data_IF_123480868447
#
_entry.id   IF_123480868447
#
_cell.length_a   1.000
_cell.length_b   1.000
_cell.length_c   1.000
_cell.angle_alpha   90.00
_cell.angle_beta   90.00
_cell.angle_gamma   90.00
#
_symmetry.space_group_name_H-M   'P 1'
#
loop_
_entity.id
_entity.type
_entity.pdbx_description
1 polymer ?
#
# COMPACT_ATOMS: atom_id res chain seq x y z
N UNK A 1 2.11 -5.56 14.99
CA UNK A 1 1.14 -5.74 13.85
C UNK A 1 2.51 -6.10 13.01
N UNK A 2 1.76 -7.22 12.06
CA UNK A 2 2.76 -7.85 11.09
C UNK A 2 2.28 -7.60 10.14
N UNK A 3 3.04 -6.83 8.72
CA UNK A 3 2.65 -7.28 7.23
C UNK A 3 3.08 -8.88 7.00
N UNK A 4 1.38 -9.29 6.77
CA UNK A 4 1.96 -10.76 6.64
C UNK A 4 2.45 -11.12 4.80
N UNK A 5 1.19 -10.24 4.21
CA UNK A 5 1.26 -10.36 2.59
C UNK A 5 0.83 -8.82 1.88
N UNK A 6 1.07 -8.89 0.47
CA UNK A 6 0.58 -7.72 -0.05
C UNK A 6 -0.15 -8.40 -1.36
N UNK A 7 -0.79 -7.85 -1.78
CA UNK A 7 -1.68 -8.42 -3.17
C UNK A 7 -2.33 -7.25 -3.61
N UNK A 8 -1.87 -7.48 -5.24
CA UNK A 8 -2.71 -6.83 -6.01
C UNK A 8 -3.51 -7.74 -6.82
N UNK A 9 -4.87 -7.00 -6.54
CA UNK A 9 -5.92 -7.51 -7.67
C UNK A 9 -6.88 -6.82 -8.72
N UNK A 10 -7.21 -7.58 -10.03
CA UNK A 10 -8.09 -6.87 -10.94
C UNK A 10 -9.65 -7.30 -10.05
N UNK A 11 -10.48 -6.33 -9.93
CA UNK A 11 -11.72 -7.02 -9.47
C UNK A 11 -13.21 -6.50 -10.51
N UNK A 12 -12.61 -6.55 -11.74
CA UNK A 12 -13.38 -6.10 -12.75
C UNK A 12 -12.98 -6.69 -14.01
N UNK A 13 -13.50 -7.39 -14.69
CA UNK A 13 -14.51 -8.67 -14.69
C UNK A 13 -14.88 -9.49 -14.07
N UNK A 14 -13.54 -9.88 -13.44
CA UNK A 14 -13.93 -11.18 -13.04
C UNK A 14 -12.23 -10.88 -12.04
N UNK A 15 -12.45 -11.25 -10.65
CA UNK A 15 -11.47 -11.34 -9.76
C UNK A 15 -10.17 -12.33 -10.19
N UNK A 16 -9.09 -11.19 -10.48
CA UNK A 16 -7.95 -12.11 -10.46
C UNK A 16 -6.68 -11.50 -9.68
N UNK A 17 -5.83 -12.62 -9.29
CA UNK A 17 -4.76 -11.98 -8.54
C UNK A 17 -3.30 -11.38 -9.60
N UNK A 18 -2.97 -10.08 -9.73
CA UNK A 18 -1.99 -9.92 -10.85
C UNK A 18 -0.76 -10.25 -9.86
N UNK A 19 -0.78 -9.46 -8.68
CA UNK A 19 0.59 -9.86 -7.82
C UNK A 19 0.41 -10.25 -6.29
N UNK A 20 1.16 -11.06 -5.95
CA UNK A 20 1.14 -11.71 -4.72
C UNK A 20 2.32 -11.62 -3.58
N UNK A 21 2.83 -10.87 -2.54
CA UNK A 21 3.93 -11.20 -2.37
C UNK A 21 3.85 -11.38 -0.87
N UNK A 22 4.36 -12.40 -0.47
CA UNK A 22 4.62 -13.08 1.04
C UNK A 22 5.37 -12.48 1.61
N UNK A 23 5.69 -11.85 3.19
CA UNK A 23 7.02 -11.32 3.52
C UNK A 23 7.00 -12.33 4.48
N UNK A 24 8.44 -12.71 4.97
CA UNK A 24 8.84 -13.12 6.10
C UNK A 24 9.03 -12.31 7.53
N UNK A 25 9.30 -13.45 8.68
CA UNK A 25 9.66 -12.48 9.75
C UNK A 25 11.08 -12.18 9.96
N UNK A 26 11.07 -10.99 10.19
CA UNK A 26 12.86 -10.76 9.88
C UNK A 26 12.80 -9.59 8.92
N UNK A 27 14.22 -9.48 8.00
CA UNK A 27 13.84 -8.33 7.07
C UNK A 27 13.86 -9.09 5.90
N UNK A 28 12.80 -8.17 5.45
CA UNK A 28 12.76 -8.42 3.79
C UNK A 28 13.40 -7.47 2.80
N UNK A 29 13.85 -7.70 1.63
CA UNK A 29 15.06 -7.42 0.90
C UNK A 29 14.27 -7.41 -0.35
N UNK A 30 13.83 -6.44 -1.04
CA UNK A 30 12.93 -6.25 -2.42
C UNK A 30 13.94 -6.01 -3.61
N UNK A 31 14.65 -7.04 -4.37
CA UNK A 31 15.86 -7.12 -4.62
C UNK A 31 15.72 -7.35 -6.47
N UNK A 32 16.26 -7.08 -7.44
CA UNK A 32 16.16 -7.20 -8.91
C UNK A 32 16.86 -8.57 -8.63
N UNK A 33 16.14 -9.57 -9.42
CA UNK A 33 16.42 -10.74 -9.94
C UNK A 33 17.16 -11.12 -11.22
N UNK A 34 17.46 -9.77 -12.34
CA UNK A 34 17.83 -9.49 -13.43
C UNK A 34 19.52 -9.24 -14.00
N UNK A 35 19.98 -10.55 -14.34
CA UNK A 35 21.26 -10.29 -14.55
C UNK A 35 21.77 -9.19 -15.29
N UNK A 36 20.87 -8.44 -15.75
CA UNK A 36 21.82 -7.00 -16.41
C UNK A 36 21.29 -5.98 -15.66
N UNK A 37 22.92 -5.15 -15.35
CA UNK A 37 22.54 -4.23 -14.06
C UNK A 37 22.35 -2.91 -14.52
N UNK A 38 21.81 -2.59 -15.86
CA UNK A 38 21.64 -1.28 -17.12
C UNK A 38 19.92 -0.81 -16.44
N UNK A 39 19.21 -2.18 -16.14
CA UNK A 39 17.96 -1.91 -16.37
C UNK A 39 17.07 -1.70 -14.37
N UNK A 40 18.43 -2.12 -13.33
CA UNK A 40 17.77 -2.13 -12.07
C UNK A 40 16.80 -1.28 -11.26
N UNK A 41 16.92 -0.12 -11.92
CA UNK A 41 15.92 1.14 -11.22
C UNK A 41 14.37 0.95 -11.56
N UNK A 42 14.15 0.36 -12.83
CA UNK A 42 12.47 0.37 -13.28
C UNK A 42 11.72 -0.95 -13.03
N UNK A 43 11.89 -1.70 -11.94
CA UNK A 43 11.52 -3.14 -11.66
C UNK A 43 10.37 -3.04 -10.28
N UNK A 44 9.76 -1.86 -10.09
CA UNK A 44 8.31 -2.04 -9.44
C UNK A 44 8.70 -1.24 -7.72
N UNK A 45 10.13 -1.95 -7.50
CA UNK A 45 10.88 -1.78 -5.85
C UNK A 45 9.55 -0.60 -5.57
N UNK A 46 9.63 1.11 -5.83
CA UNK A 46 9.27 1.64 -5.37
C UNK A 46 7.80 1.74 -5.17
N UNK A 47 6.93 1.37 -6.20
CA UNK A 47 5.79 0.72 -6.67
C UNK A 47 4.91 0.02 -5.50
N UNK A 48 5.98 -1.21 -4.73
CA UNK A 48 5.74 -2.08 -3.73
C UNK A 48 5.49 -1.08 -2.76
N UNK A 49 6.27 0.00 -1.84
CA UNK A 49 6.19 0.61 -1.31
C UNK A 49 5.19 1.64 -1.27
N UNK A 50 4.97 2.13 -2.22
CA UNK A 50 4.09 3.52 -2.62
C UNK A 50 2.34 2.20 -1.94
N UNK A 51 2.76 1.24 -2.70
CA UNK A 51 1.26 0.56 -2.80
C UNK A 51 1.17 0.08 -1.00
N UNK A 52 1.73 -0.70 -0.37
CA UNK A 52 1.80 -0.78 0.78
C UNK A 52 1.42 0.86 2.19
N UNK A 53 1.79 2.19 1.33
CA UNK A 53 2.09 3.15 1.91
C UNK A 53 0.25 3.76 1.84
N UNK A 54 -0.21 3.75 0.80
CA UNK A 54 -1.76 3.44 -0.01
C UNK A 54 -2.98 2.47 0.86
N UNK A 55 -2.23 1.27 1.43
CA UNK A 55 -2.91 0.89 2.18
C UNK A 55 -2.66 0.83 3.68
N UNK A 56 -1.40 1.26 3.97
CA UNK A 56 -1.41 1.94 5.09
C UNK A 56 -2.27 3.59 4.68
N UNK A 57 -3.22 4.05 4.43
CA UNK A 57 -4.15 5.02 4.41
C UNK A 57 -3.33 6.03 3.89
N UNK A 58 -2.68 6.35 3.13
CA UNK A 58 -1.89 7.51 2.37
C UNK A 58 -3.08 7.49 1.19
N UNK A 59 -3.34 9.10 1.06
CA UNK A 59 -4.37 10.15 0.31
C UNK A 59 -4.31 9.95 -1.70
N UNK A 60 -3.07 9.94 -1.58
CA UNK A 60 -2.45 9.84 -3.27
C UNK A 60 -2.48 8.85 -3.56
N UNK A 61 -3.58 8.34 -4.77
CA UNK A 61 -3.13 7.35 -5.21
C UNK A 61 -2.59 7.11 -6.45
N UNK A 62 -2.80 8.69 -7.14
CA UNK A 62 -2.26 9.23 -8.59
C UNK A 62 -0.16 8.80 -8.42
N UNK A 63 0.35 8.39 -7.57
CA UNK A 63 1.43 8.06 -7.35
C UNK A 63 2.05 6.48 -7.87
N UNK A 64 1.51 5.96 -8.47
CA UNK A 64 1.12 4.66 -8.74
C UNK A 64 1.61 4.96 -10.64
N UNK A 65 0.70 5.49 -11.03
CA UNK A 65 0.91 6.03 -12.52
C UNK A 65 1.33 7.62 -12.68
N UNK A 66 1.75 8.48 -11.74
CA UNK A 66 2.22 10.12 -12.02
C UNK A 66 3.66 9.86 -11.49
N UNK A 67 4.50 10.06 -12.17
CA UNK A 67 6.13 10.92 -12.18
C UNK A 67 6.12 12.08 -11.66
N UNK A 68 6.09 12.23 -10.54
CA UNK A 68 6.55 13.66 -9.94
C UNK A 68 7.42 14.71 -10.58
N UNK A 69 8.58 14.08 -11.06
CA UNK A 69 9.68 14.66 -11.77
C UNK A 69 9.78 15.25 -12.70
N UNK A 70 9.08 14.35 -13.79
CA UNK A 70 8.58 14.61 -14.93
C UNK A 70 7.49 15.21 -15.30
N UNK A 71 6.54 15.47 -14.30
CA UNK A 71 5.21 15.38 -14.11
C UNK A 71 4.22 15.06 -15.37
N UNK A 72 5.02 13.81 -15.94
CA UNK A 72 3.75 13.07 -16.76
C UNK A 72 2.88 12.13 -16.40
N UNK A 73 1.94 11.76 -16.13
CA UNK A 73 0.93 10.55 -16.26
C UNK A 73 1.16 8.99 -17.05
N UNK A 74 1.22 8.17 -16.43
CA UNK A 74 1.49 6.92 -17.19
C UNK A 74 -0.07 6.87 -17.57
N UNK A 75 -0.70 7.34 -18.79
CA UNK A 75 -2.25 7.20 -19.34
C UNK A 75 -2.96 5.70 -19.22
N UNK A 76 -1.82 4.45 -20.25
CA UNK A 76 -1.89 3.44 -20.07
C UNK A 76 -2.23 2.40 -18.52
N UNK A 77 -1.16 2.88 -17.51
CA UNK A 77 -1.66 2.34 -16.24
C UNK A 77 -2.80 2.55 -15.76
N UNK A 78 -2.61 4.42 -15.99
CA UNK A 78 -4.21 4.74 -15.27
C UNK A 78 -5.83 4.03 -15.70
N UNK A 79 -5.46 4.03 -17.37
CA UNK A 79 -6.70 3.89 -17.80
C UNK A 79 -7.02 1.68 -17.42
N UNK A 80 -5.73 1.48 -17.28
CA UNK A 80 -5.92 -0.09 -17.04
C UNK A 80 -6.40 -0.19 -15.55
N UNK A 81 -6.17 0.34 -14.57
CA UNK A 81 -6.41 0.41 -12.87
C UNK A 81 -8.01 0.72 -13.07
N UNK A 82 -8.36 2.08 -14.10
CA UNK A 82 -10.11 2.05 -14.08
C UNK A 82 -10.54 1.14 -14.42
N UNK A 83 -10.62 0.52 -15.43
CA UNK A 83 -11.21 -0.45 -16.51
C UNK A 83 -11.33 -1.77 -15.41
N UNK A 84 -9.90 -2.28 -15.08
CA UNK A 84 -10.38 -3.28 -14.55
C UNK A 84 -10.40 -3.58 -12.91
N UNK A 85 -10.94 -1.95 -12.28
CA UNK A 85 -10.73 -1.84 -10.87
C UNK A 85 -10.16 -2.63 -10.31
N UNK A 86 -8.70 -2.33 -10.22
CA UNK A 86 -7.38 -2.64 -9.67
C UNK A 86 -7.52 -2.27 -8.41
N UNK A 87 -7.23 -2.81 -7.09
CA UNK A 87 -7.25 -2.76 -5.34
C UNK A 87 -6.09 -3.43 -5.60
N UNK A 88 -5.63 -2.62 -4.49
CA UNK A 88 -4.11 -3.40 -3.19
C UNK A 88 -5.23 -3.83 -2.31
N UNK A 89 -4.33 -5.26 -1.96
CA UNK A 89 -5.10 -5.86 -0.06
C UNK A 89 -3.55 -5.87 0.77
N UNK A 90 -3.93 -5.87 1.79
CA UNK A 90 -3.08 -6.29 2.63
C UNK A 90 -3.27 -6.58 3.73
N UNK A 91 -2.76 -7.55 4.25
CA UNK A 91 -3.39 -8.88 5.27
C UNK A 91 -2.21 -8.51 5.86
N UNK A 92 -2.64 -7.99 7.26
CA UNK A 92 -1.75 -7.69 8.77
C UNK A 92 -2.10 -8.36 9.78
N UNK A 93 -1.76 -9.06 11.03
CA UNK A 93 -2.43 -9.74 12.15
C UNK A 93 -0.95 -9.15 13.13
N UNK A 94 -1.32 -9.88 14.31
CA UNK A 94 -0.72 -9.44 15.73
C UNK A 94 0.57 -10.38 15.80
N UNK A 95 0.43 -11.87 15.31
CA UNK A 95 1.19 -12.45 15.22
C UNK A 95 1.46 -13.16 13.82
N UNK A 96 2.92 -13.28 13.46
CA UNK A 96 3.67 -14.12 12.30
C UNK A 96 2.90 -15.19 11.63
N UNK A 97 3.16 -16.03 12.68
CA UNK A 97 2.78 -17.33 12.95
C UNK A 97 1.07 -17.85 12.92
N UNK A 98 0.47 -16.97 13.67
CA UNK A 98 -0.61 -17.39 14.13
C UNK A 98 -1.39 -16.27 12.93
N UNK A 99 -2.79 -16.98 12.77
CA UNK A 99 -3.46 -16.06 11.48
C UNK A 99 -5.19 -15.67 12.27
N UNK A 100 -4.93 -16.14 13.64
CA UNK A 100 -6.75 -16.23 14.26
C UNK A 100 -7.03 -14.51 14.61
N UNK A 101 -6.05 -13.54 14.03
CA UNK A 101 -6.02 -11.87 14.08
C UNK A 101 -5.91 -11.38 12.66
N UNK A 102 -5.84 -12.24 11.62
CA UNK A 102 -5.54 -11.71 10.35
C UNK A 102 -6.98 -10.98 10.13
N UNK A 103 -6.32 -9.11 9.77
CA UNK A 103 -6.74 -8.62 8.65
C UNK A 103 -6.55 -8.22 7.60
N UNK A 104 -7.73 -7.98 7.23
CA UNK A 104 -7.58 -7.59 5.28
C UNK A 104 -7.79 -5.83 5.01
N UNK A 105 -7.05 -5.43 5.00
CA UNK A 105 -7.31 -3.82 4.94
C UNK A 105 -6.74 -3.97 3.11
N UNK A 106 -8.01 -3.40 2.35
CA UNK A 106 -8.39 -3.13 1.13
C UNK A 106 -8.35 -1.45 0.41
N UNK A 107 -7.78 -1.54 -0.75
CA UNK A 107 -7.90 -0.49 -0.95
C UNK A 107 -8.42 0.09 -2.66
N UNK A 108 -9.02 0.52 -3.13
CA UNK A 108 -9.40 0.76 -4.53
C UNK A 108 -8.56 1.62 -5.26
N UNK A 109 -7.42 1.06 -6.14
CA UNK A 109 -6.18 2.53 -7.11
C UNK A 109 -6.64 3.24 -7.89
N UNK A 110 -8.37 3.02 -8.41
CA UNK A 110 -8.61 4.14 -9.16
C UNK A 110 -9.50 5.39 -8.57
N UNK A 111 -10.08 6.31 -8.94
CA UNK A 111 -10.40 7.42 -8.42
C UNK A 111 -11.73 7.43 -8.02
N UNK A 112 -11.66 7.90 -6.89
CA UNK A 112 -12.90 7.91 -6.08
C UNK A 112 -13.31 6.74 -5.23
N UNK A 113 -12.51 5.73 -5.84
CA UNK A 113 -12.36 4.07 -4.85
C UNK A 113 -12.41 3.98 -3.77
N UNK A 114 -12.99 3.15 -2.92
CA UNK A 114 -13.50 2.72 -1.92
C UNK A 114 -11.87 2.41 -0.48
N UNK A 115 -12.31 2.45 -0.12
CA UNK A 115 -11.76 1.60 1.54
C UNK A 115 -12.53 0.18 2.18
N UNK A 116 -11.96 -0.94 2.48
CA UNK A 116 -12.12 -1.66 2.97
C UNK A 116 -11.67 -2.69 4.44
N UNK A 117 -12.35 -3.26 5.44
CA UNK A 117 -11.76 -4.06 6.38
C UNK A 117 -12.51 -5.25 6.39
N UNK A 118 -11.72 -5.90 6.21
CA UNK A 118 -12.26 -7.82 6.22
C UNK A 118 -13.40 -7.28 5.33
N UNK A 119 -13.20 -7.08 3.71
CA UNK A 119 -14.16 -7.09 2.82
C UNK A 119 -15.39 -6.31 3.23
N UNK A 120 -15.54 -5.22 4.18
CA UNK A 120 -16.58 -4.55 4.69
C UNK A 120 -15.98 -2.70 4.18
N UNK A 121 -16.51 -2.20 3.34
CA UNK A 121 -16.88 -0.85 2.61
C UNK A 121 -16.61 -0.13 4.11
N UNK A 122 -15.70 0.97 4.36
CA UNK A 122 -15.57 2.10 5.35
C UNK A 122 -15.42 3.52 5.19
N UNK A 123 -15.80 4.52 5.53
CA UNK A 123 -15.60 6.03 5.41
C UNK A 123 -13.79 6.19 5.63
N UNK A 124 -12.99 7.08 5.08
CA UNK A 124 -12.11 7.55 5.29
C UNK A 124 -11.35 7.60 6.66
N UNK A 125 -12.20 8.01 7.42
CA UNK A 125 -11.75 8.24 9.02
C UNK A 125 -11.81 7.27 10.16
N UNK A 126 -13.38 5.90 9.37
CA UNK A 126 -13.46 4.78 9.96
C UNK A 126 -12.03 4.05 9.65
N UNK A 127 -11.56 4.24 8.51
CA UNK A 127 -10.41 2.87 8.12
C UNK A 127 -8.99 3.81 9.02
N UNK A 128 -9.04 4.87 8.69
CA UNK A 128 -7.94 5.56 9.47
C UNK A 128 -7.64 5.60 10.86
N UNK A 129 -8.94 6.02 11.70
CA UNK A 129 -8.95 5.09 13.29
C UNK A 129 -8.67 3.50 13.63
N UNK A 130 -9.32 2.95 11.96
CA UNK A 130 -9.26 1.36 12.76
C UNK A 130 -7.67 1.40 12.73
N UNK A 131 -6.83 2.09 11.69
CA UNK A 131 -5.43 1.83 11.30
C UNK A 131 -4.49 1.73 12.80
N UNK A 132 -5.35 3.11 13.55
CA UNK A 132 -4.71 3.89 14.93
C UNK A 132 -4.65 2.90 15.77
N UNK A 133 -5.97 2.37 15.77
CA UNK A 133 -6.10 1.33 16.77
C UNK A 133 -5.18 0.06 16.63
N UNK A 134 -5.06 -0.62 15.63
CA UNK A 134 -4.86 -1.94 15.05
C UNK A 134 -3.58 -1.50 15.67
N UNK A 135 -2.47 -0.66 14.92
CA UNK A 135 -1.51 -0.50 15.12
C UNK A 135 -0.84 0.02 16.51
N UNK A 136 -1.42 1.31 16.81
CA UNK A 136 -0.82 1.68 18.40
C UNK A 136 -1.50 1.56 19.46
N UNK A 137 -2.80 0.56 19.30
CA UNK A 137 -3.65 1.34 20.29
C UNK A 137 -4.15 2.39 20.43
N UNK A 138 -4.58 3.13 19.85
CA UNK A 138 -5.04 4.26 20.13
C UNK A 138 -6.26 4.42 19.55
N UNK A 139 -7.10 4.62 19.99
CA UNK A 139 -8.38 5.12 20.39
C UNK A 139 -8.66 6.25 20.36
N UNK A 140 -7.92 7.38 20.20
CA UNK A 140 -8.49 8.77 20.27
C UNK A 140 -7.84 9.28 18.52
N UNK A 141 -8.47 10.40 18.72
CA UNK A 141 -8.41 11.05 17.20
C UNK A 141 -6.71 11.62 16.39
N UNK A 142 -6.20 12.19 17.88
CA UNK A 142 -4.64 12.73 17.86
C UNK A 142 -3.73 11.78 18.57
N UNK A 143 -2.67 11.36 18.48
CA UNK A 143 -2.40 11.93 17.03
C UNK A 143 -2.56 10.94 16.03
N UNK A 144 -2.76 11.29 14.56
CA UNK A 144 -3.82 10.66 13.73
C UNK A 144 -2.56 9.52 13.28
N UNK A 145 -2.99 8.47 12.44
CA UNK A 145 -2.36 7.25 12.35
C UNK A 145 -1.07 7.58 11.07
N UNK A 146 -1.46 8.86 10.62
CA UNK A 146 -0.95 9.20 9.33
C UNK A 146 0.77 9.83 9.70
N UNK A 147 0.43 10.88 11.14
CA UNK A 147 1.70 11.45 11.95
C UNK A 147 2.58 10.43 12.29
N UNK A 148 2.40 9.23 13.25
CA UNK A 148 2.80 7.97 14.07
C UNK A 148 3.73 7.59 12.72
N UNK A 149 3.02 6.85 11.52
CA UNK A 149 3.06 5.98 10.59
C UNK A 149 4.37 6.48 9.94
N UNK A 150 4.64 7.85 10.12
CA UNK A 150 6.14 8.29 9.46
C UNK A 150 7.50 8.35 9.63
N UNK A 151 7.15 8.00 10.80
CA UNK A 151 8.87 7.76 11.51
C UNK A 151 8.97 6.23 11.33
N UNK A 152 8.27 5.35 10.79
CA UNK A 152 8.41 3.93 10.32
C UNK A 152 8.09 3.45 9.18
N UNK A 153 7.62 4.46 7.84
CA UNK A 153 7.56 4.55 6.40
C UNK A 153 8.06 5.51 6.09
N UNK A 154 9.14 5.06 5.66
CA UNK A 154 9.76 6.45 4.75
C UNK A 154 10.02 5.78 3.06
N UNK A 155 9.11 6.46 2.07
CA UNK A 155 8.59 6.00 0.82
C UNK A 155 9.73 7.35 0.20
N UNK A 156 9.93 8.47 0.34
CA UNK A 156 10.53 9.39 -0.53
C UNK A 156 11.83 10.11 0.65
N UNK A 157 12.90 10.19 0.13
CA UNK A 157 13.52 10.92 0.76
C UNK A 157 13.62 12.38 0.23
N UNK A 158 12.88 13.31 0.56
CA UNK A 158 12.98 14.47 0.29
C UNK A 158 14.13 14.84 1.59
N UNK A 159 15.42 15.26 0.92
CA UNK A 159 16.13 16.04 2.21
C UNK A 159 15.69 16.78 2.48
N UNK A 160 15.41 16.49 3.88
CA UNK A 160 15.23 17.88 4.82
C UNK A 160 16.46 18.66 4.82
N UNK A 161 16.32 19.49 3.88
CA UNK A 161 17.50 20.65 4.24
C UNK A 161 16.74 21.74 5.43
N UNK A 162 16.49 21.34 6.45
CA UNK A 162 16.45 22.21 7.73
C UNK A 162 17.53 22.99 7.46
N UNK A 163 17.63 24.08 7.04
CA UNK A 163 18.36 25.36 7.68
C UNK A 163 17.65 25.93 8.77
#
# INVERSE_FOLDING_TARGET
MYIRRLSLKETSPSEKIIREINFKLGLNLIVDAGKNQEKSNSVGKTTILKLIDIALGARERKYIYFNEETKKSNEKLKNYIIDSKVQVVLEVAKSFTDCTDCQELAVDLFPNGKRYINGGSVSISDYTRHLNFIFFSNCQDKPTFRQLIKMFVRIDQKADNDK
#
